data_IF_014576565001
#
_entry.id   IF_014576565001
#
_cell.length_a   1.000
_cell.length_b   1.000
_cell.length_c   1.000
_cell.angle_alpha   90.00
_cell.angle_beta   90.00
_cell.angle_gamma   90.00
#
_symmetry.space_group_name_H-M   'P 1'
#
loop_
_entity.id
_entity.type
_entity.pdbx_description
1 polymer ?
#
# COMPACT_ATOMS: atom_id res chain seq x y z
N UNK A 1 5.52 20.70 -18.89
CA UNK A 1 6.84 20.19 -19.08
C UNK A 1 6.96 19.04 -19.35
N UNK A 2 8.18 18.98 -20.09
CA UNK A 2 8.87 17.65 -20.30
C UNK A 2 9.06 17.14 -19.04
N UNK A 3 8.64 15.81 -19.15
CA UNK A 3 9.51 14.59 -18.26
C UNK A 3 10.74 15.01 -17.56
N UNK A 4 10.80 14.98 -16.09
CA UNK A 4 12.30 15.21 -15.75
C UNK A 4 12.56 13.38 -16.10
N UNK A 5 13.45 12.95 -16.99
CA UNK A 5 14.35 11.97 -17.07
C UNK A 5 15.03 12.22 -16.07
N UNK A 6 15.29 11.03 -15.38
CA UNK A 6 16.16 11.04 -14.27
C UNK A 6 17.28 10.36 -14.56
N UNK A 7 17.41 10.57 -15.70
CA UNK A 7 18.84 9.75 -16.17
C UNK A 7 20.26 11.01 -15.88
N UNK A 8 21.22 9.83 -14.92
CA UNK A 8 22.03 10.33 -14.88
C UNK A 8 22.42 11.40 -13.67
N UNK A 9 22.17 11.85 -12.91
CA UNK A 9 22.30 12.81 -11.93
C UNK A 9 23.81 11.89 -11.63
N UNK A 10 24.65 12.54 -10.88
CA UNK A 10 26.17 12.13 -11.14
C UNK A 10 25.99 12.50 -9.47
N UNK A 11 25.79 11.02 -8.75
CA UNK A 11 25.54 11.29 -7.01
C UNK A 11 27.21 11.68 -6.56
N UNK A 12 27.21 12.90 -6.06
CA UNK A 12 28.72 13.57 -5.33
C UNK A 12 28.05 12.53 -4.38
N UNK A 13 30.17 11.69 -4.11
CA UNK A 13 29.91 10.77 -3.34
C UNK A 13 29.52 11.22 -2.04
N UNK A 14 29.58 12.08 -1.59
CA UNK A 14 29.24 12.70 0.00
C UNK A 14 28.04 12.69 0.18
N UNK A 15 26.93 12.79 -0.48
CA UNK A 15 25.41 12.18 -0.81
C UNK A 15 25.00 10.51 -0.46
N UNK A 16 26.16 9.97 -0.95
CA UNK A 16 25.85 8.42 -0.87
C UNK A 16 26.48 7.72 0.43
N UNK A 17 27.45 8.48 0.85
CA UNK A 17 28.09 8.48 2.10
C UNK A 17 26.80 8.83 3.30
N UNK A 18 26.42 9.85 2.90
CA UNK A 18 24.99 10.09 3.85
C UNK A 18 23.86 9.50 3.68
N UNK A 19 23.40 8.95 2.59
CA UNK A 19 22.37 8.05 2.43
C UNK A 19 23.22 6.53 3.08
N UNK A 20 24.09 6.26 3.26
CA UNK A 20 24.87 4.51 4.19
C UNK A 20 24.32 5.18 5.23
N UNK A 21 25.25 6.00 5.75
CA UNK A 21 25.13 6.43 7.25
C UNK A 21 24.15 6.62 7.72
N UNK A 22 22.85 7.39 7.04
CA UNK A 22 21.53 7.16 7.47
C UNK A 22 20.67 6.28 6.59
N UNK A 23 21.35 5.28 6.66
CA UNK A 23 20.24 4.28 6.24
C UNK A 23 19.04 3.51 6.75
N UNK A 24 18.91 3.97 8.12
CA UNK A 24 18.16 3.79 8.96
C UNK A 24 16.72 4.63 8.88
N UNK A 25 17.02 5.78 8.46
CA UNK A 25 15.94 7.45 8.07
C UNK A 25 15.76 7.10 6.87
N UNK A 26 16.32 7.58 6.07
CA UNK A 26 16.21 7.42 4.54
C UNK A 26 15.65 6.07 3.74
N UNK A 27 14.89 5.71 3.05
CA UNK A 27 14.16 4.23 2.13
C UNK A 27 14.31 4.45 0.65
N UNK A 28 14.94 3.47 0.03
CA UNK A 28 14.65 3.99 -1.72
C UNK A 28 12.91 2.91 -1.82
N UNK A 29 12.60 2.45 -0.73
CA UNK A 29 11.63 1.53 -0.79
C UNK A 29 10.68 1.38 0.47
N UNK A 30 9.50 0.38 -0.31
CA UNK A 30 9.16 -0.46 1.11
C UNK A 30 9.94 -1.16 1.74
N UNK A 31 10.18 -1.30 3.08
CA UNK A 31 10.88 -2.55 3.92
C UNK A 31 9.77 -3.15 4.99
N UNK A 32 10.83 -3.87 5.37
CA UNK A 32 10.14 -5.23 6.48
C UNK A 32 10.69 -4.40 7.47
N UNK A 33 10.44 -3.22 8.26
CA UNK A 33 10.56 -2.47 9.14
C UNK A 33 9.61 -2.79 10.32
N UNK A 34 10.39 -3.30 11.65
CA UNK A 34 9.34 -3.52 12.38
C UNK A 34 8.44 -2.37 13.08
N UNK A 35 6.85 -3.16 13.44
CA UNK A 35 6.00 -1.81 14.06
C UNK A 35 6.39 -0.64 14.52
N UNK A 36 6.12 0.31 14.99
CA UNK A 36 6.65 1.37 16.07
C UNK A 36 6.02 1.12 17.21
N UNK A 37 6.33 0.72 18.71
CA UNK A 37 6.04 0.42 19.59
C UNK A 37 5.47 0.63 20.42
N UNK A 38 4.22 1.27 19.81
CA UNK A 38 2.64 2.08 20.78
C UNK A 38 1.49 0.71 20.61
N UNK A 39 0.77 1.10 21.64
CA UNK A 39 -0.56 0.26 21.63
C UNK A 39 -1.28 0.66 20.35
N UNK A 40 -1.85 -0.91 20.27
CA UNK A 40 -2.09 -1.08 18.51
C UNK A 40 -3.69 0.18 18.30
N UNK A 41 -3.90 0.86 17.26
CA UNK A 41 -4.73 1.44 16.76
C UNK A 41 -6.24 0.61 16.71
N UNK A 42 -7.17 1.16 17.60
CA UNK A 42 -8.45 0.57 17.67
C UNK A 42 -9.26 1.95 16.94
N UNK A 43 -10.35 1.02 16.03
CA UNK A 43 -11.12 2.06 15.45
C UNK A 43 -12.20 1.75 16.11
N UNK A 44 -13.17 2.80 16.39
CA UNK A 44 -14.31 2.37 16.65
C UNK A 44 -15.64 2.63 15.94
N UNK A 45 -16.72 1.63 15.80
CA UNK A 45 -17.65 1.68 15.05
C UNK A 45 -19.20 2.63 15.46
N UNK A 46 -19.91 3.28 14.48
CA UNK A 46 -20.85 4.21 14.98
C UNK A 46 -22.34 2.55 16.00
N UNK A 47 -22.65 3.32 16.37
CA UNK A 47 -23.91 2.53 17.07
C UNK A 47 -24.97 1.62 16.00
N UNK A 48 -24.94 0.84 15.99
CA UNK A 48 -25.93 -0.64 14.69
C UNK A 48 -25.10 -0.59 13.74
N UNK A 49 -23.85 0.09 13.57
CA UNK A 49 -22.82 -0.44 12.41
C UNK A 49 -23.27 -2.05 11.73
N UNK A 50 -23.74 -2.08 10.60
CA UNK A 50 -23.53 -3.50 9.92
C UNK A 50 -22.61 -4.19 9.25
N UNK A 51 -22.23 -5.12 9.66
CA UNK A 51 -20.94 -5.56 8.78
C UNK A 51 -21.50 -5.92 6.97
N UNK A 52 -20.36 -5.49 6.37
CA UNK A 52 -20.55 -5.94 4.77
C UNK A 52 -19.57 -6.16 4.27
N UNK A 53 -19.84 -7.62 2.59
CA UNK A 53 -18.60 -7.81 2.17
C UNK A 53 -18.93 -7.38 0.96
N UNK A 54 -17.86 -6.81 0.02
CA UNK A 54 -17.75 -6.76 -1.31
C UNK A 54 -18.12 -7.81 -2.42
N UNK A 55 -18.45 -7.51 -3.46
CA UNK A 55 -18.51 -8.53 -4.35
C UNK A 55 -17.35 -8.77 -4.61
N UNK A 56 -17.19 -10.32 -5.02
CA UNK A 56 -15.63 -10.63 -5.58
C UNK A 56 -15.72 -9.73 -7.44
N UNK A 57 -14.80 -9.19 -7.33
CA UNK A 57 -14.70 -8.23 -8.23
C UNK A 57 -13.83 -9.54 -9.61
N UNK A 58 -14.08 -8.94 -11.13
CA UNK A 58 -13.34 -9.22 -12.10
C UNK A 58 -12.18 -8.24 -12.48
N UNK A 59 -10.78 -9.12 -12.46
CA UNK A 59 -10.05 -8.15 -12.69
C UNK A 59 -9.15 -8.59 -13.97
N UNK A 60 -8.70 -7.18 -14.97
CA UNK A 60 -8.19 -7.86 -16.02
C UNK A 60 -6.45 -8.62 -15.43
N UNK A 61 -6.10 -9.06 -16.57
CA UNK A 61 -4.83 -9.88 -16.12
C UNK A 61 -3.84 -9.15 -15.48
N UNK A 62 -3.55 -8.06 -15.89
CA UNK A 62 -2.07 -7.18 -15.69
C UNK A 62 -3.25 -6.64 -14.60
N UNK A 63 -4.05 -6.46 -13.82
CA UNK A 63 -4.50 -5.58 -12.64
C UNK A 63 -4.32 -6.44 -11.88
N UNK A 64 -4.49 -8.06 -11.76
CA UNK A 64 -4.74 -9.37 -11.12
C UNK A 64 -3.80 -10.03 -10.77
N UNK A 65 -2.37 -9.66 -11.97
CA UNK A 65 -0.58 -9.51 -11.21
C UNK A 65 -0.51 -9.22 -10.80
N UNK A 66 -0.61 -8.02 -10.90
CA UNK A 66 -0.29 -6.49 -9.83
C UNK A 66 -0.47 -6.56 -8.59
N UNK A 67 -2.33 -6.80 -8.45
CA UNK A 67 -2.58 -7.27 -6.67
C UNK A 67 -1.96 -7.96 -6.36
N UNK A 68 -1.88 -9.03 -6.85
CA UNK A 68 -1.52 -10.54 -5.99
C UNK A 68 0.26 -10.40 -5.85
N UNK A 69 1.33 -9.54 -6.72
CA UNK A 69 2.33 -9.39 -6.44
C UNK A 69 2.57 -8.57 -5.59
N UNK A 70 2.16 -7.46 -5.34
CA UNK A 70 1.96 -6.53 -4.23
C UNK A 70 1.01 -7.30 -2.30
N UNK A 71 0.14 -7.94 -2.98
CA UNK A 71 -0.40 -8.19 -1.41
C UNK A 71 0.60 -9.58 -0.72
N UNK A 72 1.33 -10.19 -1.95
CA UNK A 72 2.36 -11.21 -1.46
C UNK A 72 4.09 -10.32 -0.70
N UNK A 73 3.85 -9.60 -1.00
CA UNK A 73 5.19 -8.72 -0.59
C UNK A 73 4.79 -8.01 0.31
N UNK A 74 3.59 -7.28 0.55
CA UNK A 74 2.98 -6.79 1.64
C UNK A 74 2.36 -7.67 2.99
N UNK A 75 2.54 -8.97 2.92
CA UNK A 75 2.23 -10.44 3.58
C UNK A 75 3.81 -10.64 3.96
N UNK A 76 4.48 -10.86 3.19
CA UNK A 76 6.21 -11.54 3.63
C UNK A 76 6.75 -9.85 4.59
N UNK A 77 6.40 -8.89 4.13
CA UNK A 77 6.66 -7.62 5.24
C UNK A 77 5.99 -7.47 6.24
N UNK A 78 5.07 -8.43 6.71
CA UNK A 78 3.90 -8.40 7.95
C UNK A 78 3.33 -7.18 7.66
N UNK A 79 3.28 -6.46 6.79
CA UNK A 79 1.95 -5.45 6.49
C UNK A 79 0.19 -5.90 6.86
N UNK A 80 0.35 -6.82 5.98
CA UNK A 80 -0.69 -7.32 5.84
C UNK A 80 -1.19 -8.81 5.97
N UNK A 81 -2.16 -9.43 6.60
CA UNK A 81 -2.55 -10.97 7.20
C UNK A 81 -3.75 -11.39 6.94
N UNK A 82 -3.89 -12.67 6.27
CA UNK A 82 -4.74 -13.07 5.75
C UNK A 82 -5.53 -13.74 6.93
N UNK A 83 -7.03 -13.34 6.95
CA UNK A 83 -8.35 -13.16 7.62
C UNK A 83 -9.62 -13.74 7.19
N UNK A 84 -9.47 -14.86 6.42
CA UNK A 84 -10.77 -15.50 6.00
C UNK A 84 -12.12 -15.57 6.88
N UNK A 85 -12.23 -14.89 8.46
CA UNK A 85 -13.30 -15.04 9.05
C UNK A 85 -13.80 -13.46 9.21
N UNK A 86 -12.86 -12.18 8.40
CA UNK A 86 -13.27 -10.74 8.38
C UNK A 86 -14.92 -10.77 7.92
N UNK A 87 -15.24 -10.29 8.81
CA UNK A 87 -17.07 -9.80 8.43
C UNK A 87 -16.89 -8.36 7.48
N UNK A 88 -16.45 -7.99 7.55
CA UNK A 88 -15.88 -6.48 6.44
C UNK A 88 -14.59 -7.07 5.37
N UNK A 89 -14.99 -6.47 3.90
CA UNK A 89 -14.26 -6.57 2.95
C UNK A 89 -14.67 -5.38 1.70
N UNK A 90 -13.87 -4.25 1.58
CA UNK A 90 -14.11 -3.61 1.06
C UNK A 90 -12.88 -3.87 -0.13
N UNK A 91 -13.53 -3.22 -1.50
CA UNK A 91 -12.66 -3.33 -3.18
C UNK A 91 -11.43 -3.17 -3.41
N UNK A 92 -10.61 -3.90 -3.17
CA UNK A 92 -8.82 -3.75 -3.82
C UNK A 92 -8.96 -3.70 -5.21
N UNK A 93 -8.47 -2.07 -5.62
CA UNK A 93 -8.41 -1.40 -6.74
C UNK A 93 -6.82 -1.06 -7.24
N UNK A 94 -6.44 -1.36 -8.54
CA UNK A 94 -5.11 -1.26 -9.11
C UNK A 94 -5.46 0.16 -9.99
N UNK A 95 -5.04 1.40 -9.44
CA UNK A 95 -5.03 2.31 -9.89
C UNK A 95 -4.13 2.67 -11.01
N UNK A 96 -4.27 3.16 -12.47
CA UNK A 96 -3.06 3.68 -13.07
C UNK A 96 -2.12 4.91 -12.40
N UNK A 97 -0.81 4.88 -12.82
CA UNK A 97 0.10 5.97 -12.16
C UNK A 97 -0.20 6.78 -13.67
N UNK A 98 -0.30 8.09 -13.51
CA UNK A 98 -0.39 8.97 -14.44
C UNK A 98 1.20 9.31 -15.05
N UNK A 99 1.17 8.98 -16.39
CA UNK A 99 2.33 8.65 -17.44
C UNK A 99 3.24 7.65 -17.23
N UNK A 100 2.74 6.41 -16.61
CA UNK A 100 3.65 5.29 -16.63
C UNK A 100 2.99 4.58 -16.75
N UNK A 101 2.83 3.67 -18.08
CA UNK A 101 2.04 2.65 -18.26
C UNK A 101 2.36 1.28 -17.75
N UNK A 102 1.20 0.71 -17.42
CA UNK A 102 1.13 -0.98 -17.09
C UNK A 102 1.81 -0.69 -15.26
N UNK A 103 1.88 0.16 -15.15
CA UNK A 103 1.79 0.86 -13.23
C UNK A 103 0.93 1.20 -12.89
N UNK A 104 0.54 0.36 -11.70
CA UNK A 104 -0.06 0.59 -10.37
C UNK A 104 -0.22 1.04 -9.16
N UNK A 105 -1.44 1.31 -8.60
CA UNK A 105 -1.29 1.59 -7.22
C UNK A 105 -2.52 0.82 -6.54
N UNK A 106 -2.00 -0.25 -5.11
CA UNK A 106 -2.82 -0.46 -4.62
C UNK A 106 -3.88 0.81 -4.02
N UNK A 107 -5.21 0.82 -4.15
CA UNK A 107 -6.12 1.50 -3.83
C UNK A 107 -7.29 0.41 -2.73
N UNK A 108 -7.52 0.60 -1.95
CA UNK A 108 -9.06 0.46 -1.41
C UNK A 108 -9.90 0.96 -0.72
N UNK A 109 -11.17 1.09 -1.72
CA UNK A 109 -12.23 1.61 -1.43
C UNK A 109 -12.70 1.38 -0.18
N UNK A 110 -12.36 2.64 0.79
CA UNK A 110 -12.84 2.35 2.13
C UNK A 110 -14.17 3.62 2.45
N UNK A 111 -14.64 3.89 1.39
CA UNK A 111 -15.94 4.90 1.87
C UNK A 111 -17.02 4.71 2.05
N UNK A 112 -17.26 3.25 2.76
CA UNK A 112 -18.36 2.48 3.32
C UNK A 112 -18.04 1.89 4.49
N UNK A 113 -16.39 1.51 5.02
CA UNK A 113 -16.31 1.97 5.80
C UNK A 113 -16.64 3.17 6.75
N UNK A 114 -15.74 3.95 6.45
CA UNK A 114 -15.31 5.44 6.84
C UNK A 114 -17.04 6.06 7.12
N UNK A 115 -18.01 5.64 6.67
CA UNK A 115 -19.21 5.70 6.89
C UNK A 115 -19.83 5.26 8.39
N UNK A 116 -19.25 4.56 8.74
CA UNK A 116 -19.79 3.65 9.70
C UNK A 116 -18.41 3.53 10.96
N UNK A 117 -17.36 4.40 10.76
CA UNK A 117 -16.32 4.45 11.99
C UNK A 117 -16.36 6.02 12.28
N UNK A 118 -15.81 5.92 13.84
CA UNK A 118 -15.79 7.22 14.29
C UNK A 118 -14.59 7.56 14.79
#
# INVERSE_FOLDING_TARGET
PPPLILDSVEFKPELRQMLDEFADIFRSGLSADPPIKIPPLSIQLIDGAKAFRCRQRRYAPTHYQFLTDISKQLQDYGCIVKNNSARFASAALAAPKPGRPCQFRLCVDLRQLNAITE
#
